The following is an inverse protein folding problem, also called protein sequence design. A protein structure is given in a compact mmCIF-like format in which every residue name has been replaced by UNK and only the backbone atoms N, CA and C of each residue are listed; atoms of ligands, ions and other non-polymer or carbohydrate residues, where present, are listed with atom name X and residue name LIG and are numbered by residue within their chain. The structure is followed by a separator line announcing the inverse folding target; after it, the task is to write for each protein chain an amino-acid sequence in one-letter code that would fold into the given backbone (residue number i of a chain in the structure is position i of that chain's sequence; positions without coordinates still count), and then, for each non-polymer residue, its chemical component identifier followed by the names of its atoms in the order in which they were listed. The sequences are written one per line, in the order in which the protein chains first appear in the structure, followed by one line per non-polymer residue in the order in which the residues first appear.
data_IF_432631704544
#
_entry.id   IF_432631704544
#
_cell.length_a   1.000
_cell.length_b   1.000
_cell.length_c   1.000
_cell.angle_alpha   90.00
_cell.angle_beta   90.00
_cell.angle_gamma   90.00
#
_symmetry.space_group_name_H-M   'P 1'
#
loop_
_entity.id
_entity.type
_entity.pdbx_description
1 polymer ?
#
# COMPACT_ATOMS: atom_id res chain seq x y z
N UNK A 1 29.68 7.26 14.31
CA UNK A 1 28.06 6.48 14.60
C UNK A 1 27.50 6.89 15.84
N UNK A 2 28.64 6.50 17.20
CA UNK A 2 28.24 7.15 18.10
C UNK A 2 27.56 8.34 18.23
N UNK A 3 27.62 9.55 17.59
CA UNK A 3 27.26 10.96 18.31
C UNK A 3 25.88 10.62 17.52
N UNK A 4 25.78 10.49 16.60
CA UNK A 4 23.89 10.10 16.41
C UNK A 4 23.31 9.38 17.37
N UNK A 5 23.64 8.26 17.58
CA UNK A 5 22.68 7.42 18.72
C UNK A 5 22.61 8.47 20.06
N UNK A 6 23.59 9.40 20.42
CA UNK A 6 23.49 9.56 21.62
C UNK A 6 22.62 10.82 21.68
N UNK A 7 22.57 11.71 20.52
CA UNK A 7 21.60 12.95 20.45
C UNK A 7 20.03 12.17 19.43
N UNK A 8 20.35 11.44 18.88
CA UNK A 8 19.07 10.82 18.18
C UNK A 8 18.19 9.64 18.89
N UNK A 9 18.99 8.91 19.98
CA UNK A 9 18.76 7.98 20.96
C UNK A 9 17.34 8.20 21.85
N UNK A 10 17.30 9.39 22.18
CA UNK A 10 16.31 9.52 23.04
C UNK A 10 14.73 10.25 22.60
N UNK A 11 14.55 10.28 21.06
CA UNK A 11 13.73 10.97 20.02
C UNK A 11 13.38 9.67 19.16
N UNK A 12 14.42 8.83 19.24
CA UNK A 12 13.83 7.69 18.60
C UNK A 12 12.71 6.65 19.42
N UNK A 13 13.32 6.55 20.20
CA UNK A 13 12.42 5.95 21.30
C UNK A 13 11.26 6.33 21.95
N UNK A 14 10.87 7.40 21.56
CA UNK A 14 9.59 8.50 22.00
C UNK A 14 8.37 7.74 21.03
N UNK A 15 7.65 6.79 21.62
CA UNK A 15 6.22 6.38 21.42
C UNK A 15 5.43 7.26 20.45
N UNK A 16 4.87 7.45 19.42
CA UNK A 16 4.30 8.67 18.59
C UNK A 16 2.93 8.04 18.18
N UNK A 17 2.65 6.77 18.10
CA UNK A 17 1.02 6.06 18.42
C UNK A 17 1.03 4.65 19.25
N UNK A 18 -0.38 3.89 18.86
CA UNK A 18 -0.81 2.73 19.31
C UNK A 18 -1.50 2.06 18.38
N UNK A 19 -1.38 0.95 18.43
CA UNK A 19 -1.99 0.20 17.51
C UNK A 19 -2.83 -0.75 18.13
N UNK A 20 -4.24 -1.21 17.60
CA UNK A 20 -4.56 -2.65 18.29
C UNK A 20 -4.24 -3.60 17.83
N UNK A 21 -4.03 -3.48 16.34
CA UNK A 21 -3.98 -4.45 15.51
C UNK A 21 -2.82 -4.85 14.89
N UNK A 22 -1.72 -5.55 14.63
CA UNK A 22 -0.56 -5.78 13.61
C UNK A 22 -0.95 -5.28 12.20
N UNK A 23 0.15 -4.23 11.95
CA UNK A 23 0.28 -3.01 10.73
C UNK A 23 1.17 -3.64 10.02
N UNK A 24 1.03 -4.59 9.21
CA UNK A 24 1.64 -5.23 8.54
C UNK A 24 1.98 -5.61 7.51
N UNK A 25 2.67 -6.20 5.87
CA UNK A 25 2.63 -6.69 5.03
C UNK A 25 3.06 -5.37 3.58
N UNK A 26 3.52 -5.83 2.31
CA UNK A 26 3.62 -5.34 1.22
C UNK A 26 3.95 -5.75 -0.05
N UNK A 27 3.03 -6.77 -0.35
CA UNK A 27 3.10 -7.52 -1.37
C UNK A 27 1.78 -7.62 -2.05
N UNK A 28 0.88 -7.37 -1.66
CA UNK A 28 -0.39 -6.97 -2.20
C UNK A 28 -0.87 -5.29 -1.21
N UNK A 29 -2.73 -5.40 -1.65
CA UNK A 29 -3.00 -4.12 -0.23
C UNK A 29 -2.84 -4.59 1.10
N UNK A 30 -2.69 -3.77 1.86
CA UNK A 30 -2.22 -4.11 3.19
C UNK A 30 -2.90 -2.98 4.43
N UNK A 31 -2.79 -3.19 5.68
CA UNK A 31 -3.21 -2.22 6.53
C UNK A 31 -2.02 -1.51 6.64
N UNK A 32 -0.93 -1.82 6.33
CA UNK A 32 0.20 -0.93 6.29
C UNK A 32 0.31 -0.03 5.07
N UNK A 33 0.04 0.21 3.84
CA UNK A 33 0.26 0.80 2.79
C UNK A 33 -1.08 1.49 2.68
N UNK A 34 -2.17 1.15 3.60
CA UNK A 34 -3.10 2.36 3.25
C UNK A 34 -3.49 3.12 4.41
N UNK A 35 -2.50 2.76 5.99
CA UNK A 35 -2.29 3.54 6.33
C UNK A 35 -0.97 4.83 6.01
N UNK A 36 -0.01 4.18 5.48
CA UNK A 36 0.66 5.01 4.18
C UNK A 36 -0.15 6.13 3.87
N UNK A 37 -0.98 5.73 2.55
CA UNK A 37 -2.01 6.48 1.77
C UNK A 37 -2.40 7.41 2.16
N UNK A 38 -3.12 6.76 3.34
CA UNK A 38 -4.01 7.74 4.30
C UNK A 38 -3.42 9.02 4.76
N UNK A 39 -2.12 8.52 5.38
CA UNK A 39 -1.35 9.78 5.89
C UNK A 39 -0.77 10.63 4.94
N UNK A 40 -0.91 10.20 3.57
CA UNK A 40 -1.00 11.08 2.37
C UNK A 40 -1.72 11.71 1.70
N UNK A 41 -3.32 11.69 2.27
CA UNK A 41 -4.71 12.42 2.36
C UNK A 41 -4.79 13.88 3.12
N UNK A 42 -4.08 14.94 1.96
CA UNK A 42 -4.30 15.92 2.62
C UNK A 42 -5.56 16.17 2.16
N UNK A 43 -6.73 18.08 2.49
CA UNK A 43 -7.32 18.27 2.06
C UNK A 43 -7.52 18.47 0.44
N UNK A 44 -8.20 17.79 -0.21
CA UNK A 44 -8.31 18.33 -1.68
C UNK A 44 -7.84 17.65 -2.53
N UNK A 45 -7.50 16.12 -2.50
CA UNK A 45 -7.09 15.16 -2.86
C UNK A 45 -7.94 14.09 -3.67
N UNK A 46 -8.18 13.52 -5.10
CA UNK A 46 -8.97 12.28 -5.21
C UNK A 46 -8.58 10.98 -4.72
N UNK A 47 -7.48 10.45 -4.60
CA UNK A 47 -6.98 9.59 -4.56
C UNK A 47 -5.10 9.70 -4.19
N UNK A 48 -4.11 8.51 -3.51
CA UNK A 48 -3.34 9.01 -2.88
C UNK A 48 -2.63 7.55 -3.67
N UNK A 49 -1.02 7.54 -3.59
CA UNK A 49 -0.52 6.33 -3.84
C UNK A 49 0.84 6.46 -2.99
N UNK A 50 1.21 5.24 -3.02
CA UNK A 50 2.83 5.05 -2.72
C UNK A 50 3.12 3.37 -2.95
N UNK A 51 4.28 3.15 -3.50
CA UNK A 51 5.06 1.84 -4.17
C UNK A 51 5.18 1.16 -2.92
N UNK A 52 4.82 -0.22 -3.21
CA UNK A 52 5.16 -1.27 -1.74
C UNK A 52 6.46 -1.78 -1.69
N UNK A 53 7.71 -0.77 -2.68
CA UNK A 53 9.09 -1.23 -2.48
C UNK A 53 9.56 0.00 -1.35
N UNK A 54 8.88 0.97 -1.04
CA UNK A 54 9.11 1.67 -0.06
C UNK A 54 8.77 1.67 1.16
N UNK A 55 8.53 0.54 1.25
CA UNK A 55 7.89 -0.16 2.55
C UNK A 55 8.91 -0.83 3.10
N UNK A 56 9.76 -0.87 4.18
CA UNK A 56 10.87 -1.57 3.90
C UNK A 56 11.22 -3.05 5.81
N UNK A 57 9.89 -2.27 6.50
CA UNK A 57 9.90 -3.50 7.44
C UNK A 57 8.28 -3.09 8.22
N UNK A 58 7.94 -4.12 8.88
CA UNK A 58 6.61 -3.91 9.64
C UNK A 58 6.47 -2.92 10.70
N UNK A 59 5.48 -1.94 10.77
CA UNK A 59 5.38 -0.97 11.49
C UNK A 59 4.91 -1.09 12.92
N UNK A 60 4.24 -2.42 13.48
CA UNK A 60 4.14 -3.21 14.61
C UNK A 60 5.29 -4.33 14.95
N UNK A 61 5.62 -4.38 16.08
CA UNK A 61 6.25 -5.34 16.12
C UNK A 61 5.77 -5.98 17.26
N UNK A 62 5.94 -7.48 17.77
CA UNK A 62 5.77 -8.09 18.41
C UNK A 62 6.31 -7.49 20.24
N UNK A 63 8.47 -7.00 19.70
CA UNK A 63 8.48 -6.41 20.94
C UNK A 63 8.07 -5.58 21.65
N UNK A 64 7.38 -4.62 20.82
CA UNK A 64 6.40 -3.06 21.55
C UNK A 64 5.03 -3.57 21.75
N UNK A 65 4.32 -4.37 22.02
CA UNK A 65 3.19 -5.13 22.60
C UNK A 65 2.97 -5.18 24.39
N UNK A 66 1.86 -4.37 24.92
CA UNK A 66 1.87 -4.50 26.00
C UNK A 66 0.97 -5.22 26.54
N UNK A 67 1.42 -6.50 27.00
CA UNK A 67 0.56 -7.70 27.21
C UNK A 67 -0.77 -6.93 28.26
N UNK A 68 -0.41 -5.88 29.41
CA UNK A 68 -1.80 -5.50 29.67
C UNK A 68 -2.81 -4.90 29.49
N UNK A 69 -2.27 -3.96 28.50
CA UNK A 69 -3.61 -3.58 27.76
C UNK A 69 -3.95 -4.11 25.99
N UNK A 70 -3.37 -5.07 25.93
CA UNK A 70 -3.17 -5.42 24.19
C UNK A 70 -2.68 -4.47 23.26
N UNK A 71 -2.29 -3.46 23.70
CA UNK A 71 -1.74 -2.20 22.29
C UNK A 71 -0.23 -2.33 22.12
N UNK A 72 -0.06 -2.60 20.72
CA UNK A 72 1.57 -2.38 20.41
C UNK A 72 1.73 -0.85 19.81
N UNK A 73 2.99 -0.30 20.87
CA UNK A 73 3.52 0.48 20.84
C UNK A 73 4.46 0.92 19.25
N UNK A 74 4.08 2.16 18.89
CA UNK A 74 4.82 2.89 17.73
C UNK A 74 5.54 4.09 18.34
N UNK A 75 6.40 3.40 17.77
CA UNK A 75 7.85 4.36 18.37
C UNK A 75 8.21 5.19 16.96
N UNK A 76 9.16 6.21 17.30
CA UNK A 76 9.56 7.18 15.75
C UNK A 76 10.93 6.16 15.32
N UNK A 77 11.48 5.52 15.25
CA UNK A 77 12.60 4.55 15.03
C UNK A 77 11.96 3.68 14.30
N UNK A 78 10.29 3.24 14.37
CA UNK A 78 9.87 2.34 13.23
C UNK A 78 9.73 2.95 12.54
N UNK A 79 8.75 4.08 12.62
CA UNK A 79 8.46 5.29 11.61
C UNK A 79 9.47 5.40 10.47
N UNK A 80 10.84 5.35 11.13
CA UNK A 80 11.72 6.23 10.20
C UNK A 80 12.79 4.29 9.36
N UNK A 81 11.54 3.19 10.12
CA UNK A 81 12.90 1.82 9.21
C UNK A 81 11.43 1.35 8.38
N UNK A 82 10.47 1.56 8.25
CA UNK A 82 9.36 1.71 7.33
C UNK A 82 9.50 2.25 6.20
N UNK A 83 10.01 3.78 6.52
CA UNK A 83 10.09 4.66 4.97
C UNK A 83 11.28 5.34 5.85
N UNK A 84 12.61 4.33 5.15
CA UNK A 84 13.81 4.73 5.17
C UNK A 84 14.27 5.95 4.30
N UNK A 85 13.42 6.18 3.10
CA UNK A 85 14.00 7.00 1.95
C UNK A 85 13.38 8.70 2.42
N UNK A 86 14.06 9.31 1.68
CA UNK A 86 14.00 10.95 1.96
C UNK A 86 12.87 10.91 0.79
N UNK A 87 12.28 10.32 0.36
CA UNK A 87 10.93 10.62 -0.12
C UNK A 87 10.14 11.84 -0.03
N UNK A 88 9.83 12.89 -0.83
CA UNK A 88 8.84 14.17 -0.38
C UNK A 88 7.52 13.48 -1.03
N UNK A 89 6.63 14.71 -0.16
CA UNK A 89 4.77 14.50 -1.22
C UNK A 89 5.23 15.18 -2.20
N UNK A 90 4.31 14.56 -3.09
CA UNK A 90 4.09 15.48 -4.13
C UNK A 90 2.55 15.21 -4.58
N UNK A 91 2.32 16.70 -5.06
CA UNK A 91 0.78 16.48 -5.95
C UNK A 91 0.73 16.97 -7.18
N UNK A 92 -0.19 16.45 -7.56
CA UNK A 92 -0.41 16.31 -9.67
C UNK A 92 -1.09 16.05 -9.94
N UNK A 93 -1.98 16.65 -10.80
CA UNK A 93 -3.02 15.81 -11.59
C UNK A 93 -2.77 15.17 -13.02
N UNK A 94 -3.20 13.91 -12.72
CA UNK A 94 -3.47 12.98 -13.85
C UNK A 94 -4.76 12.59 -14.78
N UNK A 95 -4.28 12.40 -15.83
CA UNK A 95 -5.53 11.79 -16.69
C UNK A 95 -5.25 10.37 -16.26
N UNK A 96 -6.73 9.79 -16.58
CA UNK A 96 -7.37 8.64 -16.33
C UNK A 96 -6.61 7.55 -17.08
N UNK A 97 -6.11 8.29 -18.57
CA UNK A 97 -5.30 7.17 -18.91
C UNK A 97 -3.88 7.31 -18.75
N UNK A 98 -3.06 8.03 -17.82
CA UNK A 98 -2.07 7.99 -17.22
C UNK A 98 -2.21 7.22 -16.09
N UNK A 99 -3.99 6.92 -15.18
CA UNK A 99 -4.06 6.49 -13.78
C UNK A 99 -4.32 5.03 -14.00
N UNK A 100 -4.74 4.37 -15.49
CA UNK A 100 -4.64 2.84 -15.93
C UNK A 100 -3.39 2.86 -15.66
N UNK A 101 -2.31 3.22 -16.87
CA UNK A 101 -1.04 3.10 -17.40
C UNK A 101 -0.84 2.70 -15.91
N UNK A 102 -0.24 3.14 -14.81
CA UNK A 102 0.64 3.04 -13.73
C UNK A 102 -0.49 2.67 -13.05
N UNK A 103 -1.54 2.04 -12.71
CA UNK A 103 -2.10 0.66 -12.15
C UNK A 103 -1.60 -0.77 -12.74
N UNK A 104 -2.06 -0.37 -13.94
CA UNK A 104 -1.48 -1.90 -15.01
C UNK A 104 0.59 -2.13 -14.93
N UNK A 105 1.05 -0.95 -14.39
CA UNK A 105 2.61 -0.94 -14.39
C UNK A 105 2.61 -1.47 -12.98
N UNK A 106 1.67 -1.41 -11.65
CA UNK A 106 2.36 -1.58 -10.56
C UNK A 106 1.81 -2.75 -10.34
N UNK A 107 0.72 -3.70 -11.63
CA UNK A 107 0.58 -5.18 -11.38
C UNK A 107 1.73 -6.09 -12.12
N UNK A 108 1.82 -5.19 -12.95
CA UNK A 108 2.63 -6.22 -13.94
C UNK A 108 4.18 -7.37 -13.16
N UNK A 109 4.71 -6.68 -12.42
CA UNK A 109 5.17 -7.48 -11.03
C UNK A 109 5.00 -7.76 -10.23
N UNK A 110 4.18 -8.52 -9.69
CA UNK A 110 3.91 -9.42 -8.24
C UNK A 110 5.01 -9.38 -7.04
N UNK A 111 5.52 -9.02 -6.41
CA UNK A 111 6.33 -9.03 -4.93
C UNK A 111 7.76 -8.38 -5.51
N UNK A 112 7.86 -8.00 -7.06
CA UNK A 112 9.48 -6.62 -7.00
C UNK A 112 9.31 -5.22 -6.53
N UNK A 113 8.07 -5.01 -5.77
CA UNK A 113 7.84 -3.28 -4.94
C UNK A 113 7.51 -2.75 -6.15
N UNK A 114 7.15 -2.97 -6.86
CA UNK A 114 6.16 -2.16 -8.01
C UNK A 114 4.58 -1.90 -7.71
N UNK A 115 4.19 -3.23 -6.98
CA UNK A 115 2.82 -3.16 -6.46
C UNK A 115 2.45 -1.39 -6.06
N UNK A 116 1.65 -0.72 -6.24
CA UNK A 116 0.88 0.13 -6.02
C UNK A 116 0.13 0.00 -4.42
N UNK A 117 0.33 0.68 -3.17
CA UNK A 117 -0.64 0.79 -2.29
C UNK A 117 -1.54 2.56 -2.92
N UNK A 118 -2.76 2.63 -2.74
CA UNK A 118 -3.43 3.23 -2.90
C UNK A 118 -5.06 3.18 -1.85
N UNK A 119 -5.25 5.02 -1.68
CA UNK A 119 -6.41 5.12 -1.29
C UNK A 119 -7.32 5.93 -2.43
N UNK A 120 -8.68 5.91 -2.39
CA UNK A 120 -9.07 6.85 -2.87
C UNK A 120 -10.58 7.72 -2.05
N UNK A 121 -10.26 8.92 -1.89
CA UNK A 121 -10.87 9.91 -1.43
C UNK A 121 -12.09 10.35 -2.13
N UNK A 122 -12.96 10.29 -2.32
CA UNK A 122 -14.05 10.64 -2.89
C UNK A 122 -14.79 11.89 -2.34
N UNK A 123 -14.36 13.19 -2.34
CA UNK A 123 -14.97 14.08 -1.51
C UNK A 123 -16.08 14.70 -3.03
N UNK A 124 -16.18 14.50 -4.28
CA UNK A 124 -16.97 15.04 -4.51
C UNK A 124 -17.88 13.64 -4.96
N UNK A 125 -19.18 13.96 -5.41
CA UNK A 125 -20.11 12.73 -6.00
C UNK A 125 -20.36 12.79 -7.31
N UNK A 126 -19.06 11.80 -7.87
CA UNK A 126 -19.26 11.08 -9.09
C UNK A 126 -19.48 9.62 -9.05
N UNK A 127 -19.98 8.87 -9.63
CA UNK A 127 -20.78 7.74 -9.65
C UNK A 127 -19.68 7.50 -9.98
N UNK A 128 -18.69 6.06 -9.76
CA UNK A 128 -17.75 5.20 -9.74
C UNK A 128 -18.40 3.82 -9.68
N UNK A 129 -18.97 3.67 -11.53
CA UNK A 129 -19.20 2.45 -11.67
C UNK A 129 -18.24 1.44 -11.51
N UNK A 130 -17.97 -0.02 -10.92
CA UNK A 130 -17.47 -0.86 -10.23
C UNK A 130 -16.89 -0.93 -11.62
N UNK A 131 -15.23 -1.12 -11.91
CA UNK A 131 -14.62 -1.72 -12.84
C UNK A 131 -14.53 -3.32 -12.84
N UNK A 132 -15.33 -3.70 -13.72
CA UNK A 132 -15.45 -5.24 -13.64
C UNK A 132 -14.41 -5.71 -14.04
N UNK A 133 -13.66 -6.56 -12.93
CA UNK A 133 -12.56 -7.63 -12.88
C UNK A 133 -12.65 -8.00 -14.41
N UNK A 134 -11.18 -8.08 -15.30
CA UNK A 134 -11.07 -8.81 -16.51
C UNK A 134 -10.74 -10.46 -15.97
N UNK A 135 -12.11 -11.39 -16.18
CA UNK A 135 -11.44 -12.63 -16.31
C UNK A 135 -11.19 -12.89 -17.24
N UNK A 136 -9.57 -14.43 -17.10
CA UNK A 136 -9.29 -14.34 -18.25
C UNK A 136 -9.91 -15.46 -18.57
N UNK A 137 -9.52 -15.15 -20.01
CA UNK A 137 -11.18 -15.79 -21.11
C UNK A 137 -10.81 -17.08 -20.96
N UNK A 138 -11.83 -17.90 -20.96
CA UNK A 138 -11.95 -19.28 -21.08
C UNK A 138 -12.29 -19.75 -22.68
N UNK A 139 -11.27 -20.39 -23.05
CA UNK A 139 -10.79 -20.91 -24.00
C UNK A 139 -11.67 -22.17 -24.47
N UNK A 140 -12.90 -21.63 -25.49
CA UNK A 140 -13.50 -23.24 -25.64
C UNK A 140 -13.22 -23.67 -26.67
N UNK A 141 -12.81 -24.84 -26.58
CA UNK A 141 -12.34 -25.71 -27.39
C UNK A 141 -13.71 -26.59 -28.18
N UNK A 142 -13.92 -25.74 -29.18
CA UNK A 142 -15.36 -26.59 -30.15
C UNK A 142 -14.58 -27.85 -30.56
N UNK A 143 -14.45 -29.09 -30.28
CA UNK A 143 -14.10 -30.15 -30.78
C UNK A 143 -15.73 -30.88 -31.67
N UNK A 144 -15.80 -30.69 -33.52
CA UNK A 144 -16.78 -30.59 -34.17
C UNK A 144 -16.14 -31.88 -34.93
N UNK A 145 -16.74 -33.07 -34.33
CA UNK A 145 -16.50 -34.33 -35.51
C UNK A 145 -18.54 -34.89 -35.90
N UNK A 146 -18.33 -33.88 -36.50
CA UNK A 146 -20.26 -34.30 -37.42
C UNK A 146 -19.96 -34.97 -38.34
N UNK A 147 -21.02 -36.61 -37.77
CA UNK A 147 -20.75 -37.43 -38.76
C UNK A 147 -22.18 -37.31 -39.60
N UNK A 148 -22.55 -37.70 -40.35
CA UNK A 148 -23.49 -37.97 -41.50
C UNK A 148 -23.08 -38.28 -43.21
N UNK A 149 -23.96 -39.46 -42.98
CA UNK A 149 -23.61 -40.12 -44.27
C UNK A 149 -23.87 -39.63 -45.70
N UNK A 150 -23.55 -40.55 -46.38
CA UNK A 150 -23.64 -40.79 -48.10
C UNK A 150 -23.56 -42.01 -48.78
#
# INVERSE_FOLDING_TARGET
MERREELAGPASVATVGTSEIFITTRAAESAQGNLATDALLYTDIDFAFQNSGGLRADLTKEANLDAGTGLCGILRADVLEIWPFGNFVALAEITGEQLEEYLNHGVSQIGGGLFIQSEVYASTTASLTPVRRCSPAARSSTSSTGLTRS
#
